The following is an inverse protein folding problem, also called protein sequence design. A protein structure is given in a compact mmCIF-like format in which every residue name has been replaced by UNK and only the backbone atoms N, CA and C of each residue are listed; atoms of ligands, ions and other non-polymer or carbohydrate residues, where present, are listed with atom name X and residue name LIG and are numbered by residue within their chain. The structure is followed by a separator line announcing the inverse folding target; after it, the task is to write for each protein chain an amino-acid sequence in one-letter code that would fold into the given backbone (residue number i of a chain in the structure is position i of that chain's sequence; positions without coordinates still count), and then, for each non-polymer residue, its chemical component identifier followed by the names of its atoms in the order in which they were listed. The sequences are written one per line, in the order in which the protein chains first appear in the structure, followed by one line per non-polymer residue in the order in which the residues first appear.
data_IF_279062550578
#
_entry.id   IF_279062550578
#
_cell.length_a   1.000
_cell.length_b   1.000
_cell.length_c   1.000
_cell.angle_alpha   90.00
_cell.angle_beta   90.00
_cell.angle_gamma   90.00
#
_symmetry.space_group_name_H-M   'P 1'
#
loop_
_entity.id
_entity.type
_entity.pdbx_description
1 polymer ?
#
# COMPACT_ATOMS: atom_id res chain seq x y z
N UNK A 1 -26.92 2.85 -2.60
CA UNK A 1 -25.55 3.43 -2.16
C UNK A 1 -25.75 4.28 -0.95
N UNK A 2 -25.57 3.48 -0.03
CA UNK A 2 -25.38 3.64 1.59
C UNK A 2 -24.12 4.80 1.80
N UNK A 3 -24.72 6.07 2.49
CA UNK A 3 -23.96 6.95 3.09
C UNK A 3 -23.57 6.34 4.50
N UNK A 4 -22.24 6.40 5.26
CA UNK A 4 -22.26 5.97 6.49
C UNK A 4 -22.19 7.57 7.07
N UNK A 5 -23.19 7.66 7.93
CA UNK A 5 -23.10 8.78 9.09
C UNK A 5 -21.58 8.42 10.24
N UNK A 6 -20.66 9.11 9.76
CA UNK A 6 -19.72 9.15 10.76
C UNK A 6 -19.99 10.62 11.33
N UNK A 7 -18.92 11.09 12.62
CA UNK A 7 -19.42 11.67 13.35
C UNK A 7 -19.22 13.21 12.83
N UNK A 8 -18.34 13.54 11.83
CA UNK A 8 -18.15 14.62 11.00
C UNK A 8 -19.34 15.08 10.21
N UNK A 9 -20.52 14.32 9.66
CA UNK A 9 -21.53 14.72 8.74
C UNK A 9 -20.79 14.71 7.43
N UNK A 10 -19.90 14.23 7.23
CA UNK A 10 -19.46 14.24 5.41
C UNK A 10 -19.79 13.24 4.90
N UNK A 11 -20.88 12.92 4.07
CA UNK A 11 -21.13 11.75 2.75
C UNK A 11 -20.03 11.47 2.19
N UNK A 12 -19.41 10.84 3.12
CA UNK A 12 -17.79 10.49 1.69
C UNK A 12 -18.63 8.86 1.18
N UNK A 13 -18.31 9.15 0.11
CA UNK A 13 -18.75 8.10 -0.96
C UNK A 13 -17.03 7.03 -0.84
N UNK A 14 -17.53 5.92 -0.61
CA UNK A 14 -16.71 4.33 -0.33
C UNK A 14 -15.71 4.22 -1.67
N UNK A 15 -16.88 4.50 -2.51
CA UNK A 15 -16.09 3.70 -4.04
C UNK A 15 -15.18 4.79 -4.69
N UNK A 16 -15.50 6.62 -4.04
CA UNK A 16 -14.37 7.55 -4.82
C UNK A 16 -13.00 6.79 -3.78
N UNK A 17 -13.13 7.04 -2.53
CA UNK A 17 -11.81 6.61 -1.57
C UNK A 17 -11.60 5.34 -2.22
N UNK A 18 -11.89 4.50 -2.62
CA UNK A 18 -11.25 3.15 -3.23
C UNK A 18 -10.45 3.58 -4.59
N UNK A 19 -10.91 4.26 -5.06
CA UNK A 19 -10.57 4.86 -6.58
C UNK A 19 -9.28 5.81 -6.18
N UNK A 20 -9.41 6.01 -4.75
CA UNK A 20 -7.84 7.03 -4.73
C UNK A 20 -6.71 6.35 -4.54
N UNK A 21 -7.35 5.04 -3.55
CA UNK A 21 -5.90 4.11 -3.34
C UNK A 21 -5.79 3.08 -4.62
N UNK A 22 -6.85 2.43 -5.51
CA UNK A 22 -6.51 2.79 -6.45
C UNK A 22 -5.31 3.17 -7.28
N UNK A 23 -5.39 4.55 -8.02
CA UNK A 23 -4.81 5.43 -8.78
C UNK A 23 -3.74 6.01 -8.05
N UNK A 24 -3.62 5.64 -6.74
CA UNK A 24 -1.89 6.06 -5.99
C UNK A 24 -1.59 5.02 -5.90
N UNK A 25 -1.87 3.40 -5.31
CA UNK A 25 -1.30 2.52 -6.21
C UNK A 25 -0.28 1.94 -7.31
N UNK A 26 -1.27 2.84 -8.61
CA UNK A 26 -1.08 2.47 -9.67
C UNK A 26 0.01 3.29 -10.10
N UNK A 27 -0.02 4.76 -9.39
CA UNK A 27 1.39 6.08 -9.86
C UNK A 27 2.66 5.52 -9.17
N UNK A 28 2.47 5.11 -7.86
CA UNK A 28 4.17 4.40 -7.28
C UNK A 28 4.36 3.53 -8.58
N UNK A 29 3.65 2.30 -8.95
CA UNK A 29 4.15 2.21 -10.15
C UNK A 29 4.24 2.59 -11.30
N UNK A 30 4.33 3.57 -11.97
CA UNK A 30 4.48 4.34 -12.92
C UNK A 30 5.77 5.02 -12.47
N UNK A 31 6.02 5.31 -11.29
CA UNK A 31 7.37 6.55 -10.82
C UNK A 31 8.47 5.43 -11.10
N UNK A 32 7.74 4.16 -9.95
CA UNK A 32 9.05 3.07 -10.12
C UNK A 32 9.35 1.95 -11.34
N UNK A 33 8.80 2.19 -12.44
CA UNK A 33 8.85 1.70 -13.55
C UNK A 33 9.55 2.80 -14.89
N UNK A 34 8.77 4.36 -14.47
CA UNK A 34 9.75 5.00 -15.16
C UNK A 34 11.19 5.03 -14.89
N UNK A 35 11.68 5.11 -13.61
CA UNK A 35 12.99 4.94 -12.98
C UNK A 35 13.70 3.44 -13.77
N UNK A 36 12.75 2.27 -13.75
CA UNK A 36 14.03 1.52 -14.33
C UNK A 36 14.16 1.48 -15.48
N UNK A 37 13.13 1.79 -16.55
CA UNK A 37 12.65 1.66 -17.74
C UNK A 37 13.69 2.84 -18.79
N UNK A 38 13.67 4.16 -18.29
CA UNK A 38 14.50 5.30 -18.62
C UNK A 38 15.31 5.92 -18.09
N UNK A 39 15.90 5.82 -16.80
CA UNK A 39 16.83 6.70 -16.53
C UNK A 39 18.47 5.63 -16.35
N UNK A 40 19.12 5.97 -17.54
CA UNK A 40 21.00 5.69 -17.12
C UNK A 40 20.82 4.17 -17.65
N UNK A 41 22.22 3.96 -18.20
CA UNK A 41 22.78 2.47 -18.65
C UNK A 41 22.36 1.18 -18.06
N UNK A 42 21.49 0.35 -19.02
CA UNK A 42 21.67 -0.70 -18.10
C UNK A 42 22.74 -1.53 -17.96
N UNK A 43 23.93 -1.02 -17.59
CA UNK A 43 25.00 -1.44 -17.11
C UNK A 43 25.40 -0.64 -15.48
N UNK A 44 25.05 0.70 -15.44
CA UNK A 44 25.50 1.72 -14.61
C UNK A 44 23.87 1.12 -13.57
N UNK A 45 23.02 1.32 -14.25
CA UNK A 45 21.66 0.52 -13.41
C UNK A 45 21.60 -1.20 -12.60
N UNK A 46 22.36 -2.12 -13.22
CA UNK A 46 22.65 -3.18 -12.65
C UNK A 46 23.18 -3.11 -11.88
N UNK A 47 24.96 -2.12 -11.54
CA UNK A 47 25.31 -2.13 -11.04
C UNK A 47 25.41 -1.38 -9.96
N UNK A 48 24.46 -0.50 -9.87
CA UNK A 48 23.22 0.37 -8.46
C UNK A 48 22.43 -0.53 -7.88
N UNK A 49 22.16 -1.36 -8.46
CA UNK A 49 21.14 -2.49 -7.82
C UNK A 49 21.71 -3.26 -7.15
N UNK A 50 22.71 -4.04 -7.92
CA UNK A 50 23.82 -5.40 -7.45
C UNK A 50 24.91 -5.16 -6.43
N UNK A 51 24.73 -3.85 -5.61
CA UNK A 51 26.13 -3.18 -4.63
C UNK A 51 25.67 -3.73 -3.74
N UNK A 52 26.74 -3.76 -2.79
CA UNK A 52 26.74 -5.10 -1.87
C UNK A 52 26.01 -4.51 -0.37
N UNK A 53 26.82 -2.74 -0.75
CA UNK A 53 25.89 -1.85 0.46
C UNK A 53 25.02 -0.88 -0.02
N UNK A 54 24.50 -0.49 -1.08
CA UNK A 54 23.49 0.39 -1.20
C UNK A 54 22.38 -0.26 -2.06
N UNK A 55 22.70 -1.49 -2.96
CA UNK A 55 21.77 -2.33 -3.83
C UNK A 55 20.41 -2.17 -3.09
N UNK A 56 19.58 -3.07 -4.03
CA UNK A 56 18.34 -3.92 -3.55
C UNK A 56 18.10 -4.78 -4.13
N UNK A 57 18.90 -6.01 -5.00
CA UNK A 57 19.05 -7.09 -5.12
C UNK A 57 20.25 -8.12 -4.45
N UNK A 58 19.73 -8.66 -3.87
CA UNK A 58 21.27 -9.51 -2.93
C UNK A 58 21.20 -10.43 -4.20
N UNK A 59 22.56 -10.74 -3.98
CA UNK A 59 23.83 -11.21 -4.82
C UNK A 59 22.96 -12.69 -5.60
N UNK A 60 22.41 -14.05 -3.98
CA UNK A 60 21.75 -14.96 -4.71
C UNK A 60 20.43 -14.65 -5.76
N UNK A 61 19.55 -13.28 -5.98
CA UNK A 61 18.42 -13.46 -6.82
C UNK A 61 19.18 -12.87 -7.86
N UNK A 62 20.20 -11.63 -7.89
CA UNK A 62 20.70 -11.53 -9.23
C UNK A 62 21.37 -12.24 -9.86
N UNK A 63 21.99 -13.64 -9.41
CA UNK A 63 22.65 -14.86 -10.17
C UNK A 63 21.56 -15.49 -10.43
N UNK A 64 20.41 -15.50 -9.77
CA UNK A 64 19.14 -16.30 -10.21
C UNK A 64 18.80 -15.45 -11.93
N UNK A 65 18.13 -14.22 -11.40
CA UNK A 65 17.71 -13.93 -13.26
C UNK A 65 18.72 -14.25 -13.77
N UNK A 66 20.27 -13.93 -13.83
CA UNK A 66 21.01 -14.68 -14.99
C UNK A 66 20.68 -16.26 -15.36
N UNK A 67 20.81 -16.72 -14.17
CA UNK A 67 20.15 -18.56 -14.57
C UNK A 67 19.32 -18.83 -15.12
N UNK A 68 18.41 -18.37 -14.31
CA UNK A 68 16.50 -18.70 -15.11
C UNK A 68 16.30 -17.99 -16.06
N UNK A 69 16.45 -16.97 -16.63
CA UNK A 69 16.35 -16.10 -17.25
C UNK A 69 16.97 -16.16 -18.83
N UNK A 70 18.33 -16.62 -18.60
CA UNK A 70 19.62 -16.28 -19.46
C UNK A 70 19.60 -14.79 -20.14
N UNK A 71 19.30 -13.71 -19.60
CA UNK A 71 19.12 -12.26 -19.34
C UNK A 71 20.24 -11.78 -18.04
N UNK A 72 20.97 -10.67 -18.34
CA UNK A 72 21.73 -9.98 -17.43
C UNK A 72 21.01 -8.92 -16.34
N UNK A 73 21.13 -8.24 -15.31
CA UNK A 73 20.38 -7.75 -14.50
C UNK A 73 19.83 -6.49 -14.99
N UNK A 74 20.41 -5.79 -16.03
CA UNK A 74 20.22 -4.70 -16.35
C UNK A 74 18.80 -4.69 -17.41
N UNK A 75 18.97 -5.28 -18.27
CA UNK A 75 18.30 -5.98 -19.06
C UNK A 75 16.85 -6.43 -18.10
N UNK A 76 17.02 -7.09 -17.60
CA UNK A 76 15.53 -7.52 -16.47
C UNK A 76 15.25 -6.23 -16.28
N UNK A 77 15.62 -5.52 -15.10
CA UNK A 77 15.27 -4.51 -14.75
C UNK A 77 14.62 -3.24 -15.55
N UNK A 78 15.50 -2.93 -16.75
CA UNK A 78 14.39 -2.12 -17.87
C UNK A 78 13.27 -2.82 -18.38
N UNK A 79 12.87 -4.36 -18.80
CA UNK A 79 12.07 -5.07 -19.01
C UNK A 79 10.78 -4.96 -17.68
N UNK A 80 11.23 -4.95 -16.37
CA UNK A 80 10.59 -4.97 -14.84
C UNK A 80 9.91 -3.81 -15.16
N UNK A 81 11.13 -2.65 -15.10
CA UNK A 81 10.47 -1.13 -15.25
C UNK A 81 9.35 -0.84 -16.15
N UNK A 82 8.95 -1.40 -17.26
CA UNK A 82 8.19 -1.26 -18.17
C UNK A 82 6.88 -2.47 -18.43
N UNK A 83 7.11 -3.05 -17.35
CA UNK A 83 5.77 -4.38 -16.91
C UNK A 83 4.64 -3.20 -15.88
N UNK A 84 6.11 -2.80 -15.05
CA UNK A 84 5.75 -1.60 -13.64
C UNK A 84 4.66 -0.29 -14.16
N UNK A 85 5.39 0.26 -15.46
CA UNK A 85 4.40 1.01 -16.00
C UNK A 85 2.95 0.50 -16.89
N UNK A 86 2.88 -0.53 -17.36
CA UNK A 86 2.17 -0.78 -17.87
C UNK A 86 1.08 -1.44 -16.63
N UNK A 87 1.41 -1.85 -15.45
CA UNK A 87 0.38 -2.26 -14.62
C UNK A 87 -0.45 -1.44 -13.69
N UNK A 88 0.99 -0.30 -13.20
CA UNK A 88 0.73 0.91 -13.10
C UNK A 88 -0.47 2.22 -14.01
N UNK A 89 -0.39 1.81 -14.92
CA UNK A 89 -1.68 2.54 -15.70
C UNK A 89 -3.19 2.14 -16.12
N UNK A 90 -2.78 0.34 -16.27
CA UNK A 90 -3.96 -0.35 -15.91
C UNK A 90 -4.49 -0.37 -14.50
N UNK A 91 -4.20 -0.33 -13.34
CA UNK A 91 -4.68 -0.02 -12.01
C UNK A 91 -5.03 1.42 -12.12
N UNK A 92 -4.33 2.57 -12.55
CA UNK A 92 -4.95 3.80 -12.47
C UNK A 92 -6.41 4.24 -13.19
N UNK A 93 -6.36 3.36 -14.50
CA UNK A 93 -7.50 3.29 -15.66
C UNK A 93 -8.71 2.45 -14.72
N UNK A 94 -7.91 1.77 -13.47
CA UNK A 94 -8.98 0.70 -13.32
C UNK A 94 -9.54 -0.19 -14.29
N UNK A 95 -8.52 -1.04 -15.02
CA UNK A 95 -8.88 -2.31 -16.09
C UNK A 95 -8.08 -3.15 -15.13
N UNK A 96 -8.90 -4.55 -15.20
CA UNK A 96 -8.95 -5.90 -14.79
C UNK A 96 -8.68 -5.68 -13.23
N UNK A 97 -8.51 -4.40 -12.92
CA UNK A 97 -8.42 -4.23 -11.38
C UNK A 97 -7.98 -4.81 -10.45
N UNK A 98 -9.02 -5.95 -10.22
CA UNK A 98 -8.67 -7.13 -8.85
C UNK A 98 -7.43 -7.88 -9.54
N UNK A 99 -7.21 -7.90 -11.15
CA UNK A 99 -5.78 -9.15 -10.77
C UNK A 99 -5.01 -8.13 -10.90
N UNK A 100 -4.67 -6.85 -11.66
CA UNK A 100 -3.96 -5.79 -11.42
C UNK A 100 -3.55 -6.35 -10.39
N UNK A 101 -4.18 -5.97 -9.35
CA UNK A 101 -4.20 -5.64 -8.01
C UNK A 101 -3.27 -6.82 -7.10
N UNK A 102 -4.17 -7.98 -7.34
CA UNK A 102 -3.29 -9.12 -7.03
C UNK A 102 -1.54 -9.34 -7.57
N UNK A 103 -1.37 -9.10 -8.87
CA UNK A 103 -0.31 -9.10 -9.49
C UNK A 103 0.97 -8.17 -8.67
N UNK A 104 0.57 -6.78 -8.62
CA UNK A 104 1.63 -5.92 -7.81
C UNK A 104 1.37 -6.23 -6.73
N UNK A 105 0.36 -6.42 -5.83
CA UNK A 105 0.82 -6.96 -4.41
C UNK A 105 1.88 -7.68 -4.23
N UNK A 106 1.74 -8.84 -5.45
CA UNK A 106 2.64 -10.79 -5.52
C UNK A 106 3.86 -9.62 -5.49
N UNK A 107 4.07 -8.67 -6.84
CA UNK A 107 5.47 -8.20 -6.99
C UNK A 107 5.87 -7.38 -6.02
N UNK A 108 5.07 -6.39 -5.06
CA UNK A 108 5.50 -6.34 -3.39
C UNK A 108 6.16 -7.23 -3.00
N UNK A 109 5.24 -8.25 -2.71
CA UNK A 109 6.20 -9.57 -2.16
C UNK A 109 7.22 -9.73 -2.01
N UNK A 110 7.47 -10.31 -3.89
CA UNK A 110 8.85 -10.53 -4.46
C UNK A 110 9.92 -9.66 -3.89
N UNK A 111 9.38 -8.31 -4.02
CA UNK A 111 10.47 -7.17 -4.02
C UNK A 111 11.05 -7.11 -2.17
N UNK A 112 10.35 -7.21 -1.48
CA UNK A 112 10.30 -7.59 -0.17
C UNK A 112 11.38 -8.85 0.35
N UNK A 113 10.99 -10.20 -0.43
CA UNK A 113 11.97 -11.07 -0.51
C UNK A 113 13.20 -10.63 -0.97
N UNK A 114 13.39 -10.24 -1.98
CA UNK A 114 14.45 -10.20 -2.78
C UNK A 114 15.78 -9.54 -2.30
N UNK A 115 15.07 -8.40 -1.35
CA UNK A 115 15.68 -7.33 -0.72
C UNK A 115 16.95 -7.57 0.49
N UNK A 116 17.53 -8.56 0.88
CA UNK A 116 18.55 -9.12 1.74
C UNK A 116 19.63 -8.15 1.25
N UNK A 117 20.13 -7.25 1.38
CA UNK A 117 21.62 -6.20 1.21
C UNK A 117 21.65 -5.23 2.26
N UNK A 118 22.82 -5.25 2.28
CA UNK A 118 23.65 -4.32 3.26
C UNK A 118 22.71 -4.42 4.95
N UNK A 119 22.46 -5.50 4.89
CA UNK A 119 21.74 -5.63 6.32
C UNK A 119 20.25 -4.64 6.75
N UNK A 120 19.89 -4.17 5.59
CA UNK A 120 18.76 -3.85 5.84
C UNK A 120 17.56 -4.46 5.59
N UNK A 121 16.42 -4.78 6.69
CA UNK A 121 15.55 -5.60 6.31
C UNK A 121 14.56 -4.76 5.95
N UNK A 122 14.50 -4.07 4.65
CA UNK A 122 13.35 -3.16 4.17
C UNK A 122 11.87 -3.78 4.24
N UNK A 123 11.50 -4.70 4.33
CA UNK A 123 10.29 -5.48 3.85
C UNK A 123 9.25 -4.47 4.46
N UNK A 124 9.12 -4.04 5.20
CA UNK A 124 7.74 -3.51 5.95
C UNK A 124 6.97 -2.42 5.11
N UNK A 125 7.58 -1.82 4.47
CA UNK A 125 7.07 -0.59 3.41
C UNK A 125 6.15 -1.29 2.21
N UNK A 126 7.00 -2.30 1.66
CA UNK A 126 6.61 -3.16 0.91
C UNK A 126 4.94 -4.19 0.71
N UNK A 127 5.57 -5.03 2.08
CA UNK A 127 4.75 -5.77 2.85
C UNK A 127 2.80 -5.37 3.18
N UNK A 128 3.23 -3.74 3.21
CA UNK A 128 2.20 -3.02 3.77
C UNK A 128 1.45 -2.42 2.59
N UNK A 129 1.79 -2.20 0.89
CA UNK A 129 1.82 -1.44 0.08
C UNK A 129 1.00 -2.94 -0.55
N UNK A 130 1.41 -4.02 -0.43
CA UNK A 130 1.05 -5.69 -0.66
C UNK A 130 -0.27 -5.87 -0.37
N UNK A 131 -0.34 -5.50 0.97
CA UNK A 131 -1.64 -5.51 1.84
C UNK A 131 -2.35 -4.03 1.34
N UNK A 132 -2.02 -3.14 1.14
CA UNK A 132 -3.01 -2.00 0.16
C UNK A 132 -3.28 -2.44 -1.03
N UNK A 133 -2.80 -3.17 -1.41
CA UNK A 133 -2.82 -3.57 -3.36
C UNK A 133 -4.13 -5.12 -3.09
N UNK A 134 -4.09 -5.92 -1.82
CA UNK A 134 -5.48 -7.09 -2.11
C UNK A 134 -6.35 -6.24 -1.10
N UNK A 135 -6.10 -4.85 -0.83
CA UNK A 135 -7.43 -4.42 -0.02
C UNK A 135 -8.19 -4.02 -1.35
N UNK A 136 -7.33 -3.51 -2.15
CA UNK A 136 -8.28 -2.94 -3.76
C UNK A 136 -8.60 -4.31 -4.38
N UNK A 137 -8.16 -5.28 -4.68
CA UNK A 137 -8.59 -6.26 -5.23
C UNK A 137 -10.36 -6.75 -4.40
N UNK A 138 -9.72 -6.43 -3.38
CA UNK A 138 -11.19 -7.38 -2.50
C UNK A 138 -12.49 -6.07 -2.51
N UNK A 139 -12.07 -4.93 -2.35
CA UNK A 139 -12.99 -3.58 -2.79
C UNK A 139 -13.33 -3.89 -4.26
N UNK A 140 -12.94 -3.52 -5.06
CA UNK A 140 -13.07 -3.96 -6.22
C UNK A 140 -12.17 -2.88 -7.21
N UNK A 141 -12.91 -2.25 -8.27
CA UNK A 141 -12.97 -0.96 -9.27
C UNK A 141 -12.79 0.05 -8.49
N UNK A 142 -14.00 0.13 -7.89
CA UNK A 142 -14.23 1.97 -7.34
C UNK A 142 -14.91 3.14 -8.60
N UNK A 143 -14.92 3.95 -8.48
CA UNK A 143 -15.63 4.99 -9.08
C UNK A 143 -14.65 5.50 -10.22
N UNK A 144 -15.58 5.85 -11.13
CA UNK A 144 -14.76 6.29 -12.43
C UNK A 144 -13.86 5.08 -13.13
N UNK A 145 -13.60 3.46 -12.65
CA UNK A 145 -13.19 2.52 -12.99
C UNK A 145 -13.71 2.00 -14.73
N UNK A 146 -12.51 2.18 -16.05
CA UNK A 146 -12.92 1.51 -17.29
C UNK A 146 -13.81 0.20 -17.08
N UNK A 147 -13.37 -0.75 -15.81
CA UNK A 147 -14.36 -2.01 -15.51
C UNK A 147 -15.37 -2.20 -15.34
N UNK A 148 -16.10 -0.85 -14.96
CA UNK A 148 -17.43 -0.80 -14.34
C UNK A 148 -18.02 -0.95 -15.85
N UNK A 149 -17.35 -0.05 -16.90
CA UNK A 149 -18.15 0.49 -18.02
C UNK A 149 -17.67 -0.90 -18.82
N UNK A 150 -16.89 -1.65 -18.85
CA UNK A 150 -16.33 -2.83 -20.27
C UNK A 150 -17.53 -4.10 -19.04
N UNK A 151 -17.23 -4.09 -18.42
CA UNK A 151 -17.88 -5.63 -17.48
C UNK A 151 -18.90 -5.47 -16.36
N UNK A 152 -19.82 -4.21 -16.43
CA UNK A 152 -20.77 -4.27 -15.60
C UNK A 152 -20.36 -4.56 -14.21
N UNK A 153 -19.31 -4.84 -13.98
CA UNK A 153 -18.91 -5.57 -12.39
C UNK A 153 -19.42 -4.32 -11.49
N UNK A 154 -19.94 -4.32 -10.52
CA UNK A 154 -20.57 -4.36 -9.19
C UNK A 154 -19.08 -3.90 -7.88
N UNK A 155 -18.81 -2.73 -7.43
CA UNK A 155 -18.28 -2.89 -5.97
C UNK A 155 -18.65 -3.82 -5.48
N UNK A 156 -17.84 -4.50 -4.13
CA UNK A 156 -17.72 -6.15 -3.31
C UNK A 156 -17.61 -4.97 -2.10
N UNK A 157 -17.01 -3.61 -1.88
CA UNK A 157 -16.56 -3.00 -0.83
C UNK A 157 -17.31 -3.23 0.19
N UNK A 158 -19.17 -2.73 -0.15
CA UNK A 158 -20.06 -3.04 1.14
C UNK A 158 -19.77 -4.56 1.44
N UNK A 159 -19.98 -5.40 1.08
CA UNK A 159 -19.97 -6.58 1.51
C UNK A 159 -18.38 -7.19 2.27
N UNK A 160 -17.40 -6.60 2.42
CA UNK A 160 -16.19 -6.76 2.95
C UNK A 160 -15.40 -5.91 3.37
N UNK A 161 -15.77 -4.85 3.65
CA UNK A 161 -15.96 -3.85 4.18
C UNK A 161 -14.77 -3.08 5.36
N UNK A 162 -15.46 -4.23 6.51
CA UNK A 162 -14.37 -4.79 7.58
C UNK A 162 -13.42 -5.18 7.37
N UNK A 163 -13.23 -6.43 6.81
CA UNK A 163 -11.78 -6.85 5.98
C UNK A 163 -10.60 -6.19 5.10
N UNK A 164 -11.36 -5.18 4.21
CA UNK A 164 -11.00 -4.51 3.79
C UNK A 164 -9.93 -3.40 4.80
N UNK A 165 -10.59 -2.72 5.41
CA UNK A 165 -10.24 -1.62 6.65
C UNK A 165 -9.28 -2.18 7.19
N UNK A 166 -9.91 -3.52 8.16
CA UNK A 166 -9.00 -4.44 8.90
C UNK A 166 -7.34 -4.22 8.55
N UNK A 167 -7.44 -4.63 7.24
CA UNK A 167 -6.05 -5.14 6.29
C UNK A 167 -4.98 -3.37 6.08
N UNK A 168 -6.24 -2.77 5.49
CA UNK A 168 -5.24 -1.22 5.28
C UNK A 168 -4.70 -0.46 6.80
N UNK A 169 -5.40 -1.13 7.69
CA UNK A 169 -4.96 -0.83 9.48
C UNK A 169 -4.04 -1.53 9.60
N UNK A 170 -3.84 -2.72 9.68
CA UNK A 170 -3.01 -3.72 9.95
C UNK A 170 -1.81 -3.35 9.16
N UNK A 171 -1.83 -3.02 7.98
CA UNK A 171 -0.27 -3.18 7.11
C UNK A 171 0.20 -1.90 7.13
N UNK A 172 -0.41 -0.76 8.00
CA UNK A 172 0.27 0.24 7.93
C UNK A 172 0.62 0.06 9.49
N UNK A 173 -0.10 -0.34 10.81
CA UNK A 173 0.45 -0.52 11.88
C UNK A 173 1.53 -1.50 12.16
N UNK A 174 1.53 -2.54 11.20
CA UNK A 174 3.02 -3.31 11.18
C UNK A 174 3.84 -2.60 10.29
N UNK A 175 3.93 -1.57 9.13
CA UNK A 175 4.98 -0.80 8.67
C UNK A 175 5.55 0.28 10.08
N UNK A 176 4.57 0.65 11.10
CA UNK A 176 5.62 1.63 12.21
C UNK A 176 5.81 0.69 13.23
N UNK A 177 5.18 -0.06 13.34
CA UNK A 177 5.71 -1.21 14.77
C UNK A 177 7.30 -1.50 13.96
N UNK A 178 7.45 -2.34 12.98
CA UNK A 178 8.40 -2.48 12.87
C UNK A 178 9.62 -1.63 12.56
N UNK A 179 9.22 -0.11 11.88
CA UNK A 179 10.39 1.20 11.76
C UNK A 179 10.73 1.42 13.23
N UNK A 180 9.82 1.18 14.38
CA UNK A 180 10.15 1.79 15.43
C UNK A 180 11.44 0.72 16.25
N UNK A 181 10.72 -0.41 16.15
CA UNK A 181 11.37 -1.69 16.59
C UNK A 181 12.63 -2.15 16.13
N UNK A 182 12.76 -2.16 14.92
CA UNK A 182 14.03 -2.30 13.81
C UNK A 182 14.56 -0.94 13.33
N UNK A 183 14.66 -0.13 14.11
CA UNK A 183 14.95 1.41 14.08
C UNK A 183 16.92 1.39 13.92
N UNK A 184 17.54 0.40 14.19
CA UNK A 184 18.95 0.18 13.79
C UNK A 184 19.38 -0.97 13.58
N UNK A 185 20.71 -1.26 13.26
CA UNK A 185 21.40 -2.71 13.47
C UNK A 185 21.19 -3.34 12.02
N UNK A 186 21.75 -4.95 11.85
CA UNK A 186 21.22 -5.60 11.09
C UNK A 186 20.13 -6.73 11.29
N UNK A 187 19.25 -5.38 10.87
CA UNK A 187 17.65 -5.70 10.40
C UNK A 187 17.22 -4.35 10.08
N UNK A 188 18.05 -3.10 10.24
CA UNK A 188 17.28 -2.02 10.15
C UNK A 188 16.10 -1.50 9.05
N UNK A 189 15.13 -0.81 9.79
CA UNK A 189 13.84 -1.12 8.41
C UNK A 189 13.58 0.46 8.56
N UNK A 190 13.82 1.68 8.16
CA UNK A 190 13.97 3.18 8.14
C UNK A 190 12.67 3.62 7.45
N UNK A 191 11.39 3.80 8.09
CA UNK A 191 10.73 4.52 7.09
C UNK A 191 11.35 6.04 7.35
N UNK A 192 11.02 6.92 6.38
CA UNK A 192 11.62 8.20 5.80
C UNK A 192 11.09 9.26 7.04
N UNK A 193 11.38 9.12 8.35
CA UNK A 193 10.83 9.28 9.48
C UNK A 193 11.80 10.75 10.00
N UNK A 194 10.89 11.93 10.46
CA UNK A 194 11.46 12.84 11.49
C UNK A 194 10.50 13.56 12.74
N UNK A 195 9.87 11.85 12.93
CA UNK A 195 9.04 11.84 14.35
C UNK A 195 10.47 11.13 15.12
N UNK A 196 10.13 10.99 16.46
CA UNK A 196 10.72 10.16 17.44
C UNK A 196 10.25 9.07 17.12
N UNK A 197 11.31 8.04 17.61
CA UNK A 197 10.98 6.75 17.41
C UNK A 197 9.87 5.83 18.11
N UNK A 198 9.78 6.49 19.64
CA UNK A 198 8.65 6.21 20.37
C UNK A 198 7.26 6.67 20.21
N UNK A 199 6.91 7.92 19.11
CA UNK A 199 5.64 8.23 18.78
C UNK A 199 5.24 7.34 17.25
N UNK A 200 6.33 6.70 16.98
CA UNK A 200 5.92 5.56 15.55
C UNK A 200 5.51 4.69 16.08
N UNK A 201 6.25 4.07 17.65
CA UNK A 201 5.57 2.63 17.88
C UNK A 201 4.39 2.80 18.34
N UNK A 202 3.98 4.07 18.83
CA UNK A 202 2.97 4.14 20.20
C UNK A 202 1.55 4.35 19.09
N UNK A 203 1.85 5.23 18.00
CA UNK A 203 1.22 4.61 16.49
C UNK A 203 0.94 3.53 16.43
N UNK A 204 1.58 2.43 15.73
CA UNK A 204 1.89 1.77 15.58
C UNK A 204 1.19 0.57 16.32
N UNK A 205 1.15 0.70 17.79
CA UNK A 205 0.54 -0.13 18.69
C UNK A 205 -0.85 0.41 18.90
N UNK A 206 -1.39 1.31 19.10
CA UNK A 206 -2.93 1.76 18.46
C UNK A 206 -3.16 1.33 17.81
N UNK A 207 -2.63 1.43 16.20
CA UNK A 207 -3.23 0.91 15.07
C UNK A 207 -3.58 -0.20 15.00
N UNK A 208 -3.00 -1.25 16.01
CA UNK A 208 -2.83 -2.52 15.67
C UNK A 208 -3.46 -3.34 16.63
N UNK A 209 -3.72 -2.50 17.85
CA UNK A 209 -4.57 -3.00 18.55
C UNK A 209 -6.36 -2.48 17.84
N UNK A 210 -6.19 -2.01 17.65
CA UNK A 210 -7.42 -1.16 17.30
C UNK A 210 -8.34 0.22 17.93
N UNK A 211 -7.21 0.72 18.93
CA UNK A 211 -7.84 2.05 19.77
C UNK A 211 -7.80 3.14 18.41
N UNK A 212 -8.93 3.68 18.81
CA UNK A 212 -9.23 5.40 18.51
C UNK A 212 -8.13 5.24 16.57
N UNK A 213 -8.84 4.46 15.90
CA UNK A 213 -7.92 4.66 14.31
C UNK A 213 -8.27 5.23 13.35
N UNK A 214 -9.18 5.76 13.18
CA UNK A 214 -9.27 6.82 12.61
C UNK A 214 -8.34 8.20 12.85
N UNK A 215 -8.53 8.20 13.98
CA UNK A 215 -8.01 9.43 14.56
C UNK A 215 -6.21 9.31 14.33
N UNK A 216 -5.68 8.09 14.64
CA UNK A 216 -4.50 7.84 14.29
C UNK A 216 -4.09 7.47 12.88
N UNK A 217 -4.49 7.35 12.06
CA UNK A 217 -4.21 7.16 10.47
C UNK A 217 -5.24 9.12 10.39
N UNK A 218 -5.80 10.08 10.78
CA UNK A 218 -5.72 11.23 9.97
C UNK A 218 -4.54 12.24 10.87
N UNK A 219 -4.04 11.78 11.61
CA UNK A 219 -2.46 12.26 12.26
C UNK A 219 -1.75 11.39 10.86
N UNK A 220 -1.75 10.35 10.78
CA UNK A 220 -0.52 9.70 9.85
C UNK A 220 -0.69 10.25 8.18
N UNK A 221 -1.94 10.28 8.00
CA UNK A 221 -1.89 11.25 6.65
C UNK A 221 -1.76 12.30 7.01
N UNK A 222 -2.13 13.29 7.73
CA UNK A 222 -1.32 14.78 7.96
C UNK A 222 0.32 14.83 7.96
N UNK A 223 0.79 13.86 9.02
CA UNK A 223 2.42 13.15 8.74
C UNK A 223 2.82 12.94 7.16
N UNK A 224 2.24 11.92 6.54
CA UNK A 224 2.92 11.29 5.36
C UNK A 224 2.58 12.95 4.12
N UNK A 225 1.62 13.26 4.29
CA UNK A 225 1.35 14.58 3.57
C UNK A 225 2.80 15.42 3.64
N UNK A 226 3.36 15.70 4.95
CA UNK A 226 4.60 16.79 5.32
C UNK A 226 5.81 15.68 4.94
N UNK A 227 5.75 14.24 4.95
CA UNK A 227 6.93 13.73 4.07
C UNK A 227 7.41 13.72 2.87
N UNK A 228 6.28 13.58 2.09
CA UNK A 228 5.81 13.90 0.42
C UNK A 228 6.49 15.42 0.12
N UNK A 229 5.87 16.31 1.06
CA UNK A 229 6.12 17.72 0.39
C UNK A 229 7.39 18.25 0.84
N UNK A 230 7.69 17.98 2.18
CA UNK A 230 9.21 17.89 2.50
C UNK A 230 10.57 17.04 1.52
N UNK A 231 9.79 16.03 0.62
CA UNK A 231 11.18 15.48 -0.04
C UNK A 231 11.15 15.90 -1.50
N UNK A 232 9.78 16.25 -1.89
CA UNK A 232 9.88 17.04 -3.01
C UNK A 232 9.97 18.59 -3.23
N UNK A 233 10.31 19.41 -1.66
CA UNK A 233 11.14 20.77 -1.53
C UNK A 233 12.18 20.30 -1.77
N UNK A 234 12.68 18.97 -0.84
CA UNK A 234 14.52 19.08 -0.74
C UNK A 234 15.17 18.65 -1.98
N UNK A 235 14.56 17.97 -2.75
CA UNK A 235 15.16 16.79 -4.19
C UNK A 235 14.51 17.01 -5.30
N UNK A 236 13.61 18.73 -5.39
CA UNK A 236 12.57 18.80 -6.72
C UNK A 236 11.68 17.87 -6.77
N UNK A 237 10.69 18.36 -7.62
CA UNK A 237 9.82 17.63 -7.50
C UNK A 237 9.74 16.10 -8.12
N UNK A 238 10.52 15.53 -9.14
CA UNK A 238 10.50 14.23 -9.94
C UNK A 238 11.67 13.50 -9.12
N UNK A 239 12.69 13.47 -8.48
CA UNK A 239 13.51 12.94 -7.36
C UNK A 239 13.26 12.69 -5.94
N UNK A 240 11.99 13.91 -5.52
CA UNK A 240 11.54 14.05 -4.49
C UNK A 240 10.19 12.74 -4.75
N UNK A 241 9.56 13.21 -5.88
CA UNK A 241 8.31 12.21 -6.11
C UNK A 241 8.70 10.85 -5.68
N UNK A 242 10.24 10.57 -6.93
CA UNK A 242 10.79 9.23 -6.62
C UNK A 242 10.72 8.75 -5.33
N UNK A 243 11.45 9.35 -4.33
CA UNK A 243 11.86 8.60 -3.08
C UNK A 243 10.85 9.14 -2.21
N UNK A 244 9.80 9.31 -2.58
CA UNK A 244 8.25 9.57 -1.13
C UNK A 244 7.15 9.09 -1.94
N UNK A 245 7.11 8.01 -3.33
CA UNK A 245 6.10 7.53 -3.62
C UNK A 245 5.60 6.41 -2.69
N UNK A 246 6.26 5.54 -1.58
CA UNK A 246 5.87 4.62 -1.21
C UNK A 246 5.00 5.20 -0.30
N UNK A 247 5.94 6.80 0.51
CA UNK A 247 4.76 7.56 1.97
C UNK A 247 3.39 8.34 1.17
N UNK A 248 3.68 8.79 -0.42
CA UNK A 248 2.46 8.70 -1.20
C UNK A 248 1.38 7.69 -0.66
N UNK A 249 1.70 6.88 -0.96
CA UNK A 249 0.72 5.37 -0.68
C UNK A 249 0.21 5.17 0.58
N UNK A 250 1.30 5.04 1.55
CA UNK A 250 0.64 5.37 2.80
C UNK A 250 -0.04 6.28 3.44
N UNK A 251 0.12 7.30 2.96
CA UNK A 251 -0.89 8.91 2.62
C UNK A 251 -2.44 8.32 2.47
N UNK A 252 -2.70 8.06 0.99
CA UNK A 252 -3.83 7.93 0.74
C UNK A 252 -4.60 6.69 1.43
N UNK A 253 -3.59 5.51 1.53
CA UNK A 253 -4.26 4.51 2.51
C UNK A 253 -5.03 4.89 4.00
N UNK A 254 -4.06 5.95 4.85
CA UNK A 254 -4.36 6.50 6.07
C UNK A 254 -5.52 7.82 5.64
N UNK A 255 -5.56 8.33 4.68
CA UNK A 255 -6.95 9.43 4.16
C UNK A 255 -8.05 8.21 4.26
N UNK A 256 -7.87 6.86 3.26
CA UNK A 256 -9.21 6.16 3.14
C UNK A 256 -9.56 5.33 4.68
N UNK A 257 -8.20 5.43 5.62
CA UNK A 257 -9.34 4.65 6.25
C UNK A 257 -9.59 5.85 7.50
N UNK A 258 -8.90 6.46 7.11
CA UNK A 258 -9.80 7.92 8.63
C UNK A 258 -11.00 8.58 8.02
N UNK A 259 -11.53 8.20 6.70
CA UNK A 259 -12.34 8.76 6.15
C UNK A 259 -13.69 7.58 6.19
N UNK A 260 -13.21 6.17 5.97
CA UNK A 260 -14.35 5.70 6.37
C UNK A 260 -14.18 3.90 7.40
N UNK A 261 -13.46 4.26 8.32
CA UNK A 261 -12.89 3.05 9.67
C UNK A 261 -13.73 3.54 10.70
N UNK A 262 -13.77 2.66 11.35
CA UNK A 262 -14.86 2.97 12.84
C UNK A 262 -13.82 3.25 13.78
N UNK A 263 -14.20 4.09 14.52
CA UNK A 263 -13.89 4.40 15.65
C UNK A 263 -13.26 3.86 17.00
N UNK A 264 -13.77 2.25 16.84
CA UNK A 264 -12.70 1.61 17.98
C UNK A 264 -13.11 0.15 16.77
N UNK A 265 -12.23 -1.09 17.34
CA UNK A 265 -12.54 -2.65 16.59
C UNK A 265 -12.91 -2.89 17.77
N UNK A 266 -14.19 -3.12 18.04
CA UNK A 266 -14.75 -4.76 19.31
C UNK A 266 -14.26 -5.62 18.61
N UNK A 267 -13.27 -6.19 18.99
CA UNK A 267 -13.01 -7.83 18.78
C UNK A 267 -13.36 -8.55 19.60
N UNK A 268 -14.50 -8.11 20.56
CA UNK A 268 -15.11 -9.18 21.51
C UNK A 268 -16.94 -8.26 21.66
N UNK A 269 -16.99 -7.82 21.10
CA UNK A 269 -18.52 -7.09 21.05
C UNK A 269 -19.40 -8.33 20.02
N UNK A 270 -19.71 -9.77 20.20
CA UNK A 270 -20.20 -10.43 19.08
C UNK A 270 -21.38 -10.00 18.27
N UNK A 271 -21.38 -9.52 17.21
CA UNK A 271 -22.65 -9.26 16.51
C UNK A 271 -23.59 -10.02 16.73
N UNK A 272 -24.94 -9.35 18.01
CA UNK A 272 -26.18 -9.97 18.13
C UNK A 272 -26.36 -10.44 16.75
N UNK A 273 -27.11 -11.66 16.52
CA UNK A 273 -27.59 -12.20 15.62
C UNK A 273 -29.36 -12.07 16.26
N UNK A 274 -29.49 -11.83 17.52
CA UNK A 274 -30.60 -12.03 17.98
C UNK A 274 -31.39 -10.78 17.11
N UNK A 275 -31.14 -10.29 16.70
CA UNK A 275 -32.11 -9.10 15.93
C UNK A 275 -32.55 -10.07 14.85
N UNK A 276 -31.82 -10.53 13.79
CA UNK A 276 -32.41 -11.38 12.70
C UNK A 276 -33.08 -12.64 13.05
N UNK A 277 -32.90 -13.16 14.38
CA UNK A 277 -33.58 -14.40 14.54
C UNK A 277 -34.99 -14.08 15.42
N UNK A 278 -35.04 -12.61 16.27
CA UNK A 278 -36.11 -11.80 16.39
C UNK A 278 -36.86 -11.78 14.98
N UNK A 279 -36.68 -11.05 14.34
CA UNK A 279 -37.22 -10.56 12.79
C UNK A 279 -37.67 -12.09 12.39
N UNK A 280 -36.60 -12.78 12.24
CA UNK A 280 -36.83 -14.42 11.76
C UNK A 280 -38.34 -15.36 12.31
N UNK A 281 -38.30 -15.10 13.58
CA UNK A 281 -39.71 -15.63 14.79
C UNK A 281 -40.65 -15.07 14.63
N UNK A 282 -40.66 -13.38 14.45
CA UNK A 282 -42.12 -13.35 14.06
C UNK A 282 -42.83 -13.43 12.61
N UNK A 283 -41.65 -13.89 11.88
CA UNK A 283 -42.65 -14.31 10.49
C UNK A 283 -42.89 -15.54 10.19
N UNK A 284 -42.67 -16.47 11.60
CA UNK A 284 -43.06 -17.33 11.23
C UNK A 284 -44.20 -17.66 12.47
N UNK A 285 -45.31 -16.93 12.58
CA UNK A 285 -45.85 -17.08 14.01
C UNK A 285 -47.44 -16.16 13.64
#
# INVERSE_FOLDING_TARGET
MQTSKHGFGLNVNADVCMTWLRVALGVIFIIGGIKLAFLGDTSALAASYTNPEKGWLSPVFADKITQILGIGVGPFLRTQGLVEIALGLLMALGIGTRVVAVIMGLMFWVFAAANPVAGEIRLSRDLALMGCCFAVAFAGAGAWSLDGRLWQRSSTFTSYQDGILVLIRLSLAFTLLTSAVFASGPFANHLNTTLPLVMVLVMGALLAVGLRPHWIMGLLALWMLYVVAASMGAKGVYFGLDSAKRELGFLVAAVVYALLGPDRWAWLEPQTSAATSAEYAESVS
#
